data_IF_608856421709
#
_entry.id   IF_608856421709
#
_cell.length_a   1.000
_cell.length_b   1.000
_cell.length_c   1.000
_cell.angle_alpha   90.00
_cell.angle_beta   90.00
_cell.angle_gamma   90.00
#
_symmetry.space_group_name_H-M   'P 1'
#
loop_
_entity.id
_entity.type
_entity.pdbx_description
1 polymer ?
#
# COMPACT_ATOMS: atom_id res chain seq x y z
N UNK A 1 0.56 27.83 31.65
CA UNK A 1 1.53 27.19 30.59
C UNK A 1 0.77 26.46 29.92
N UNK A 2 0.30 26.99 28.23
CA UNK A 2 -0.29 26.61 27.04
C UNK A 2 1.39 25.09 26.49
N UNK A 3 0.52 23.75 26.13
CA UNK A 3 1.81 22.68 26.09
C UNK A 3 1.69 23.32 24.88
N UNK A 4 2.90 23.45 23.89
CA UNK A 4 2.61 23.25 22.27
C UNK A 4 3.00 22.07 22.59
N UNK A 5 1.96 21.85 21.51
CA UNK A 5 2.29 20.19 20.93
C UNK A 5 2.69 20.54 19.57
N UNK A 6 3.84 19.91 19.82
CA UNK A 6 4.80 19.72 18.35
C UNK A 6 4.22 19.08 18.05
N UNK A 7 3.25 19.50 16.23
CA UNK A 7 2.47 18.73 15.39
C UNK A 7 3.99 18.14 14.66
N UNK A 8 4.41 16.65 15.40
CA UNK A 8 4.85 16.29 14.05
C UNK A 8 4.33 16.45 12.57
N UNK A 9 4.96 16.51 11.60
CA UNK A 9 4.58 16.52 10.41
C UNK A 9 3.98 14.99 9.91
N UNK A 10 2.37 15.48 10.09
CA UNK A 10 1.86 13.94 10.00
C UNK A 10 2.28 13.60 8.47
N UNK A 11 3.26 13.05 8.41
CA UNK A 11 3.73 12.21 7.05
C UNK A 11 2.49 11.52 6.50
N UNK A 12 1.98 12.00 5.39
CA UNK A 12 0.45 11.40 4.42
C UNK A 12 1.08 10.12 4.14
N UNK A 13 2.10 9.60 4.15
CA UNK A 13 2.35 8.18 3.99
C UNK A 13 3.80 7.60 4.95
N UNK A 14 2.87 6.38 5.13
CA UNK A 14 4.44 5.43 5.48
C UNK A 14 5.62 5.42 5.39
N UNK A 15 6.74 5.53 5.52
CA UNK A 15 7.81 5.16 5.26
C UNK A 15 8.14 3.61 4.64
N UNK A 16 8.97 2.90 4.00
CA UNK A 16 9.44 1.64 3.59
C UNK A 16 9.44 1.16 5.06
N UNK A 17 10.05 0.90 5.84
CA UNK A 17 10.22 0.02 7.36
C UNK A 17 8.50 -0.02 7.70
N UNK A 18 7.96 1.28 7.86
CA UNK A 18 6.27 1.04 8.32
C UNK A 18 5.40 0.37 7.53
N UNK A 19 5.68 0.27 6.04
CA UNK A 19 4.74 -0.43 4.98
C UNK A 19 5.67 -1.93 5.11
N UNK A 20 6.93 -2.30 5.61
CA UNK A 20 7.09 -3.40 5.97
C UNK A 20 6.37 -4.25 7.14
N UNK A 21 6.45 -3.14 8.07
CA UNK A 21 5.19 -3.41 9.22
C UNK A 21 3.62 -4.04 9.35
N UNK A 22 3.41 -3.29 8.23
CA UNK A 22 1.70 -3.70 7.85
C UNK A 22 1.94 -4.56 7.04
N UNK A 23 2.75 -5.30 6.57
CA UNK A 23 2.75 -6.40 5.29
C UNK A 23 3.30 -7.45 6.47
N UNK A 24 3.88 -7.35 6.90
CA UNK A 24 4.16 -8.12 8.07
C UNK A 24 2.94 -8.62 9.05
N UNK A 25 2.25 -7.55 9.54
CA UNK A 25 1.09 -7.73 9.93
C UNK A 25 -0.25 -8.40 9.13
N UNK A 26 -0.29 -8.14 7.78
CA UNK A 26 -1.16 -8.70 6.88
C UNK A 26 -1.81 -10.09 7.52
N UNK A 27 -2.65 -10.75 7.47
CA UNK A 27 -3.30 -12.02 7.76
C UNK A 27 -3.82 -12.62 6.50
N UNK A 28 -3.50 -12.18 5.38
CA UNK A 28 -4.19 -12.91 4.63
C UNK A 28 -5.54 -12.93 3.81
N UNK A 29 -6.43 -12.80 4.34
CA UNK A 29 -8.06 -12.42 4.81
C UNK A 29 -8.77 -11.80 3.22
N UNK A 30 -7.58 -10.84 2.07
CA UNK A 30 -8.22 -10.30 1.24
C UNK A 30 -9.16 -9.40 0.99
N UNK A 31 -9.78 -9.15 2.10
CA UNK A 31 -11.28 -7.98 2.35
C UNK A 31 -10.56 -6.95 1.37
N UNK A 32 -9.39 -6.33 1.97
CA UNK A 32 -8.80 -5.24 1.19
C UNK A 32 -8.77 -5.07 -0.54
N UNK A 33 -8.88 -6.01 -0.97
CA UNK A 33 -9.13 -6.36 -2.58
C UNK A 33 -10.30 -6.71 -2.98
N UNK A 34 -11.16 -7.49 -2.26
CA UNK A 34 -12.81 -7.21 -2.48
C UNK A 34 -13.42 -5.84 -2.37
N UNK A 35 -12.92 -5.43 -1.60
CA UNK A 35 -13.35 -3.72 -1.49
C UNK A 35 -12.65 -2.99 -2.65
N UNK A 36 -11.55 -2.86 -3.53
CA UNK A 36 -10.96 -1.88 -4.14
C UNK A 36 -11.67 -2.15 -5.45
N UNK A 37 -12.29 -0.73 -5.60
CA UNK A 37 -13.08 -0.01 -6.67
C UNK A 37 -11.58 -0.58 -7.98
N UNK A 38 -11.07 -0.26 -7.98
CA UNK A 38 -9.25 0.17 -8.76
C UNK A 38 -8.82 -1.30 -9.43
N UNK A 39 -9.73 -2.56 -8.52
CA UNK A 39 -9.00 -4.10 -9.10
C UNK A 39 -9.85 -4.48 -10.48
N UNK A 40 -8.99 -4.38 -11.29
CA UNK A 40 -9.75 -5.23 -12.37
C UNK A 40 -9.41 -6.31 -13.36
N UNK A 41 -8.16 -6.67 -12.26
CA UNK A 41 -8.23 -8.17 -12.65
C UNK A 41 -7.79 -8.96 -11.57
N UNK A 42 -7.82 -9.97 -11.30
CA UNK A 42 -7.49 -10.42 -9.87
C UNK A 42 -6.00 -10.52 -9.71
N UNK A 43 -5.67 -10.33 -8.54
CA UNK A 43 -4.22 -10.82 -7.85
C UNK A 43 -4.55 -11.29 -6.43
N UNK A 44 -3.66 -11.97 -6.14
CA UNK A 44 -3.72 -12.31 -4.53
C UNK A 44 -2.93 -11.43 -3.62
N UNK A 45 -3.25 -11.50 -2.78
CA UNK A 45 -3.05 -11.04 -1.09
C UNK A 45 -1.47 -10.81 -0.97
N UNK A 46 -1.37 -11.90 -1.25
CA UNK A 46 0.35 -12.31 -1.00
C UNK A 46 1.47 -12.07 -1.97
N UNK A 47 1.14 -11.77 -3.41
CA UNK A 47 1.62 -11.67 -4.41
C UNK A 47 1.73 -9.92 -4.55
N UNK A 48 0.21 -9.57 -4.16
CA UNK A 48 0.71 -8.06 -3.84
C UNK A 48 1.51 -7.56 -2.53
N UNK A 49 1.59 -7.89 -1.73
CA UNK A 49 2.80 -7.76 -0.31
C UNK A 49 3.75 -8.53 -0.68
N UNK A 50 4.17 -9.04 -1.22
CA UNK A 50 5.65 -10.04 -1.61
C UNK A 50 6.27 -8.70 -2.64
N UNK A 51 5.25 -7.89 -3.90
CA UNK A 51 5.83 -7.41 -4.60
C UNK A 51 5.99 -5.87 -4.13
N UNK A 52 5.07 -5.45 -3.07
CA UNK A 52 5.24 -3.91 -2.46
C UNK A 52 6.53 -3.67 -2.05
N UNK A 53 7.31 -5.32 -1.66
CA UNK A 53 8.63 -4.97 -0.44
C UNK A 53 10.23 -5.64 -1.24
N UNK A 54 9.56 -6.46 -2.18
CA UNK A 54 10.60 -7.02 -2.83
C UNK A 54 10.46 -7.50 -4.39
N UNK A 55 11.39 -8.09 -4.97
CA UNK A 55 11.52 -8.92 -6.24
C UNK A 55 10.90 -7.78 -7.44
N UNK A 56 10.77 -7.80 -8.31
CA UNK A 56 10.11 -7.28 -9.79
C UNK A 56 8.69 -7.35 -9.52
N UNK A 57 8.19 -5.69 -9.87
CA UNK A 57 6.72 -5.54 -9.84
C UNK A 57 6.29 -6.24 -11.40
N UNK A 58 5.57 -7.23 -10.88
CA UNK A 58 5.03 -8.00 -12.49
C UNK A 58 3.76 -7.27 -13.04
N UNK A 59 3.51 -7.19 -14.26
CA UNK A 59 2.53 -6.18 -15.11
C UNK A 59 1.32 -6.04 -14.44
N UNK A 60 0.52 -7.56 -13.65
CA UNK A 60 -0.66 -7.11 -13.26
C UNK A 60 -0.47 -6.17 -12.30
N UNK A 61 0.45 -6.11 -11.32
CA UNK A 61 0.26 -5.59 -9.65
C UNK A 61 1.05 -4.09 -10.67
N UNK A 62 1.65 -3.93 -11.37
CA UNK A 62 1.52 -2.41 -11.59
C UNK A 62 0.38 -1.66 -12.57
N UNK A 63 -0.21 -3.01 -13.35
CA UNK A 63 -1.60 -2.15 -13.77
C UNK A 63 -2.57 -2.00 -12.46
N UNK A 64 -2.62 -2.77 -11.34
CA UNK A 64 -3.24 -2.61 -10.31
C UNK A 64 -3.01 -1.15 -9.28
N UNK A 65 -2.18 -1.24 -9.61
CA UNK A 65 -0.79 0.23 -8.99
C UNK A 65 -0.83 1.60 -9.31
N UNK A 66 -1.49 1.39 -10.67
CA UNK A 66 -1.36 2.91 -11.46
C UNK A 66 -3.23 3.07 -11.53
N UNK A 67 -3.68 1.86 -11.51
CA UNK A 67 -5.10 2.17 -11.42
C UNK A 67 -5.71 2.82 -10.14
N UNK A 68 -5.02 2.22 -8.93
CA UNK A 68 -5.08 2.56 -7.67
C UNK A 68 -5.15 4.92 -7.42
N UNK A 69 -6.24 5.22 -7.42
CA UNK A 69 -6.42 6.47 -7.35
C UNK A 69 -6.71 6.68 -5.80
N UNK A 70 -5.91 5.88 -5.09
CA UNK A 70 -6.06 7.01 -3.65
C UNK A 70 -7.17 7.25 -2.80
N UNK A 71 -8.12 6.19 -2.92
CA UNK A 71 -9.81 5.93 -2.89
C UNK A 71 -9.38 6.15 -0.89
N UNK A 72 -8.60 5.35 -0.89
CA UNK A 72 -8.51 4.52 0.83
C UNK A 72 -9.97 3.37 1.27
N UNK A 73 -10.83 3.12 0.27
CA UNK A 73 -11.75 2.42 0.26
C UNK A 73 -11.21 0.80 0.97
N UNK A 74 -10.16 0.68 0.87
CA UNK A 74 -9.22 -0.37 1.63
C UNK A 74 -8.34 -1.07 3.04
N UNK A 75 -8.89 0.16 3.26
CA UNK A 75 -8.45 0.85 5.06
C UNK A 75 -9.64 0.32 5.74
N UNK A 76 -10.67 0.60 5.55
CA UNK A 76 -12.02 0.34 6.82
C UNK A 76 -12.27 -1.14 7.01
N UNK A 77 -12.19 -1.87 5.69
CA UNK A 77 -12.61 -3.45 5.59
C UNK A 77 -11.07 -4.16 6.07
N UNK A 78 -10.25 -3.53 6.34
CA UNK A 78 -9.30 -4.31 7.20
C UNK A 78 -8.85 -4.79 8.71
N UNK A 79 -9.57 -6.16 9.02
CA UNK A 79 -9.63 -6.85 10.44
C UNK A 79 -8.59 -6.24 11.43
N UNK A 80 -7.48 -6.11 10.75
CA UNK A 80 -6.37 -5.68 11.86
C UNK A 80 -5.51 -4.24 11.42
N UNK A 81 -6.64 -3.12 11.14
CA UNK A 81 -6.22 -2.12 10.72
C UNK A 81 -5.51 -1.45 9.99
N UNK A 82 -5.12 -2.63 8.64
CA UNK A 82 -3.72 -1.63 7.93
C UNK A 82 -3.72 -0.60 6.81
N UNK A 83 -3.33 0.10 7.12
CA UNK A 83 -3.32 1.21 6.12
C UNK A 83 -2.76 0.67 4.47
N UNK A 84 -3.75 0.15 3.67
CA UNK A 84 -3.74 -0.65 2.19
C UNK A 84 -3.38 0.51 1.52
N UNK A 85 -4.12 1.85 1.82
CA UNK A 85 -3.97 2.76 0.96
C UNK A 85 -2.17 3.15 0.80
N UNK A 86 -1.76 3.52 1.93
CA UNK A 86 0.12 3.54 2.27
C UNK A 86 0.89 2.71 1.55
N UNK A 87 0.45 1.43 1.53
CA UNK A 87 1.51 0.49 1.32
C UNK A 87 1.32 0.67 -0.52
N UNK A 88 -0.30 1.39 -0.97
CA UNK A 88 -0.35 1.40 -2.74
C UNK A 88 0.50 2.47 -3.10
N UNK A 89 0.63 3.44 -1.95
CA UNK A 89 1.45 4.66 -2.16
C UNK A 89 2.95 4.24 -2.39
N UNK A 90 3.08 3.87 -1.71
CA UNK A 90 4.91 2.55 -1.49
C UNK A 90 5.22 2.08 -3.15
N UNK A 91 3.93 1.15 -3.39
CA UNK A 91 4.28 0.24 -4.36
C UNK A 91 4.27 1.51 -5.62
N UNK A 92 3.60 2.42 -5.47
CA UNK A 92 3.58 3.56 -6.82
C UNK A 92 5.13 3.96 -6.97
N UNK A 93 5.80 4.14 -5.84
CA UNK A 93 6.92 5.00 -5.68
C UNK A 93 7.93 3.97 -6.01
N UNK A 94 8.67 2.85 -5.81
CA UNK A 94 8.46 1.93 -6.50
C UNK A 94 8.54 1.70 -7.81
N UNK A 95 7.53 1.41 -8.54
CA UNK A 95 7.15 1.72 -9.46
C UNK A 95 7.78 2.60 -10.30
N UNK A 96 7.65 3.82 -9.85
CA UNK A 96 8.73 5.08 -10.24
C UNK A 96 10.07 4.77 -10.40
N UNK A 97 10.66 4.39 -9.33
CA UNK A 97 12.30 4.23 -9.13
C UNK A 97 12.36 2.97 -10.37
N UNK A 98 11.55 2.21 -10.34
CA UNK A 98 11.89 0.73 -11.30
C UNK A 98 11.81 1.48 -12.65
N UNK A 99 10.96 2.12 -13.02
CA UNK A 99 10.51 2.82 -14.71
C UNK A 99 12.16 3.51 -14.98
N UNK A 100 12.53 4.55 -13.83
CA UNK A 100 13.83 5.12 -14.32
C UNK A 100 15.32 5.19 -13.63
N UNK A 101 15.54 3.47 -13.75
CA UNK A 101 16.22 2.66 -13.23
C UNK A 101 16.57 1.70 -15.05
N UNK A 102 15.72 1.73 -15.65
CA UNK A 102 16.11 1.43 -16.70
C UNK A 102 16.57 1.98 -17.99
#
# INVERSE_FOLDING_TARGET
>A
MSKLFKQEPVLLHKTGPQVIQEINACIGCNECLLACPALAEPITIDRLNHETIAGSISPAVARFARTCYQCGACVSPCPVGLHRDAMMMWLKVRLIRDDWGG
#
